data_IF_233327300027
#
_entry.id   IF_233327300027
#
_cell.length_a   1.000
_cell.length_b   1.000
_cell.length_c   1.000
_cell.angle_alpha   90.00
_cell.angle_beta   90.00
_cell.angle_gamma   90.00
#
_symmetry.space_group_name_H-M   'P 1'
#
loop_
_entity.id
_entity.type
_entity.pdbx_description
1 polymer ?
#
# COMPACT_ATOMS: atom_id res chain seq x y z
N UNK A 1 20.71 20.17 15.34
CA UNK A 1 19.02 20.17 14.94
C UNK A 1 18.55 19.93 13.92
N UNK A 2 19.32 20.23 12.76
CA UNK A 2 19.01 19.34 11.62
C UNK A 2 18.61 17.56 11.56
N UNK A 3 18.93 16.95 12.22
CA UNK A 3 18.68 15.46 12.52
C UNK A 3 17.01 15.32 12.61
N UNK A 4 16.92 16.34 13.66
CA UNK A 4 15.20 16.26 14.17
C UNK A 4 14.44 16.88 13.22
N UNK A 5 14.80 17.67 12.15
CA UNK A 5 13.98 18.36 11.55
C UNK A 5 13.53 17.08 10.27
N UNK A 6 14.83 16.83 10.17
CA UNK A 6 14.92 15.50 9.02
C UNK A 6 13.87 14.56 9.36
N UNK A 7 14.05 13.87 10.26
CA UNK A 7 12.88 12.88 10.97
C UNK A 7 11.73 13.12 10.67
N UNK A 8 11.22 14.66 11.17
CA UNK A 8 9.86 14.62 11.17
C UNK A 8 9.55 15.22 9.69
N UNK A 9 10.19 14.93 8.71
CA UNK A 9 10.11 15.87 7.51
C UNK A 9 9.77 14.30 6.31
N UNK A 10 8.36 14.37 5.80
CA UNK A 10 8.20 12.95 4.63
C UNK A 10 8.89 12.86 4.03
N UNK A 11 9.46 12.03 3.63
CA UNK A 11 10.04 11.09 2.63
C UNK A 11 9.82 10.36 1.65
N UNK A 12 9.99 10.41 0.22
CA UNK A 12 9.14 9.56 -0.48
C UNK A 12 10.12 8.07 -0.95
N UNK A 13 9.16 7.18 -0.85
CA UNK A 13 10.25 5.96 -0.76
C UNK A 13 9.58 5.44 -2.36
N UNK A 14 10.38 4.49 -2.74
CA UNK A 14 9.33 3.63 -3.97
C UNK A 14 9.86 1.99 -3.53
N UNK A 15 8.69 1.25 -3.24
CA UNK A 15 8.92 0.21 -3.04
C UNK A 15 8.39 -1.23 -4.61
N UNK A 16 9.45 -1.83 -5.10
CA UNK A 16 9.15 -2.87 -5.98
C UNK A 16 8.39 -4.05 -5.56
N UNK A 17 7.31 -4.38 -6.55
CA UNK A 17 6.39 -5.38 -5.81
C UNK A 17 6.27 -6.69 -5.88
N UNK A 18 7.42 -6.69 -7.46
CA UNK A 18 7.96 -7.65 -8.05
C UNK A 18 8.46 -8.97 -6.98
N UNK A 19 7.46 -10.30 -7.62
CA UNK A 19 7.67 -11.48 -7.04
C UNK A 19 7.77 -11.36 -5.05
N UNK A 20 6.93 -10.46 -5.09
CA UNK A 20 6.91 -10.25 -3.40
C UNK A 20 5.39 -10.97 -3.09
N UNK A 21 5.19 -11.48 -1.73
CA UNK A 21 4.08 -11.85 -1.41
C UNK A 21 3.02 -10.35 -1.03
N UNK A 22 1.82 -10.87 -1.13
CA UNK A 22 0.94 -9.48 -1.57
C UNK A 22 0.93 -8.99 0.14
N UNK A 23 0.37 -9.93 0.61
CA UNK A 23 0.53 -9.72 2.42
C UNK A 23 1.74 -9.54 3.28
N UNK A 24 2.33 -9.81 2.85
CA UNK A 24 4.31 -9.03 3.67
C UNK A 24 4.52 -7.85 2.90
N UNK A 25 4.05 -7.73 1.39
CA UNK A 25 4.56 -6.14 1.18
C UNK A 25 3.41 -5.56 1.68
N UNK A 26 2.26 -5.50 1.61
CA UNK A 26 1.27 -4.86 2.40
C UNK A 26 1.71 -4.54 3.68
N UNK A 27 2.06 -5.36 4.77
CA UNK A 27 2.48 -4.86 6.23
C UNK A 27 3.53 -4.03 6.58
N UNK A 28 4.24 -4.39 5.63
CA UNK A 28 5.59 -3.32 5.75
C UNK A 28 5.24 -1.64 4.97
N UNK A 29 4.61 -1.82 4.24
CA UNK A 29 3.88 -0.54 3.55
C UNK A 29 3.30 0.38 4.44
N UNK A 30 2.40 -0.47 5.34
CA UNK A 30 1.39 -0.10 6.37
C UNK A 30 2.39 0.62 7.41
N UNK A 31 3.45 -0.22 7.77
CA UNK A 31 3.74 0.44 8.79
C UNK A 31 4.58 1.68 8.50
N UNK A 32 5.27 1.40 7.42
CA UNK A 32 6.36 2.73 7.54
C UNK A 32 4.40 4.07 7.11
N UNK A 33 4.06 3.77 6.51
CA UNK A 33 2.53 4.90 5.96
C UNK A 33 2.10 5.24 7.57
N UNK A 34 2.34 4.66 8.20
CA UNK A 34 1.95 4.76 9.49
C UNK A 34 3.16 5.44 10.64
N UNK A 35 4.62 5.16 10.18
CA UNK A 35 5.01 5.71 10.87
C UNK A 35 6.29 5.12 11.99
N UNK A 36 5.68 4.33 12.24
CA UNK A 36 6.35 3.17 12.78
C UNK A 36 7.53 2.84 12.92
N UNK A 37 8.41 2.97 12.10
CA UNK A 37 10.11 2.83 11.81
C UNK A 37 10.36 4.38 12.11
N UNK A 38 9.97 5.32 12.37
CA UNK A 38 10.38 6.63 12.94
C UNK A 38 10.67 6.19 14.87
N UNK A 39 11.51 7.08 14.81
CA UNK A 39 11.51 7.34 16.89
C UNK A 39 10.47 8.38 17.33
N UNK A 40 9.90 9.31 16.46
CA UNK A 40 9.06 10.35 16.74
C UNK A 40 7.76 9.43 16.26
N UNK A 41 7.02 8.45 16.06
CA UNK A 41 6.43 7.94 16.19
C UNK A 41 5.37 8.19 17.38
N UNK A 42 4.20 8.46 17.25
CA UNK A 42 3.09 9.28 18.09
C UNK A 42 1.71 8.38 17.16
N UNK A 43 1.27 7.60 18.23
CA UNK A 43 -0.59 7.19 17.42
C UNK A 43 -1.37 8.12 17.55
N UNK A 44 -1.34 9.62 18.07
CA UNK A 44 -2.44 10.42 17.16
C UNK A 44 -2.05 11.33 16.46
N UNK A 45 -0.74 11.19 15.57
CA UNK A 45 0.12 12.20 14.92
C UNK A 45 0.42 11.07 13.49
N UNK A 46 0.16 11.95 12.43
CA UNK A 46 0.43 11.14 11.24
C UNK A 46 1.93 11.20 11.07
N UNK A 47 2.94 10.57 11.50
CA UNK A 47 4.29 10.89 10.90
C UNK A 47 4.69 10.23 10.06
N UNK A 48 4.47 9.65 9.46
CA UNK A 48 4.86 8.41 7.91
C UNK A 48 4.73 9.17 7.03
N UNK A 49 5.73 8.58 6.10
CA UNK A 49 5.70 8.61 4.82
C UNK A 49 5.19 8.13 3.47
N UNK A 50 5.73 8.85 2.58
CA UNK A 50 4.62 8.88 1.32
C UNK A 50 5.60 7.39 0.73
N UNK A 51 4.51 6.51 0.43
CA UNK A 51 5.35 4.51 -0.37
C UNK A 51 4.58 5.13 -1.82
N UNK A 52 5.58 4.85 -2.68
CA UNK A 52 5.27 4.20 -4.02
C UNK A 52 5.15 2.80 -4.30
N UNK A 53 4.39 2.23 -4.83
CA UNK A 53 4.85 1.07 -5.04
C UNK A 53 4.28 0.89 -6.83
N UNK A 54 5.33 0.35 -7.33
CA UNK A 54 5.55 -0.37 -8.79
C UNK A 54 5.56 -1.51 -8.70
N UNK A 55 5.31 -1.97 -10.21
CA UNK A 55 5.27 -3.59 -10.55
C UNK A 55 4.32 -4.25 -9.78
N UNK A 56 3.03 -4.21 -9.69
CA UNK A 56 2.14 -4.56 -8.82
C UNK A 56 1.45 -5.79 -9.68
N UNK A 57 1.28 -5.65 -10.68
CA UNK A 57 1.10 -6.78 -11.76
C UNK A 57 1.99 -8.03 -11.64
N UNK A 58 3.16 -7.90 -10.64
CA UNK A 58 3.85 -9.38 -10.74
C UNK A 58 3.90 -9.39 -9.39
N UNK A 59 2.79 -9.38 -8.22
CA UNK A 59 2.56 -9.91 -7.18
C UNK A 59 2.31 -11.09 -7.06
N UNK A 60 3.10 -11.87 -6.44
CA UNK A 60 2.52 -13.11 -5.75
C UNK A 60 1.66 -13.31 -4.53
N UNK A 61 0.61 -14.12 -4.84
CA UNK A 61 -0.04 -14.72 -4.28
C UNK A 61 0.17 -16.52 -3.85
N UNK A 62 -0.08 -16.71 -2.30
CA UNK A 62 0.95 -18.06 -2.12
C UNK A 62 -0.59 -19.20 -2.27
N UNK A 63 -0.43 -20.02 -2.44
CA UNK A 63 -1.05 -21.38 -2.37
C UNK A 63 -2.28 -21.43 -3.38
N UNK A 64 -3.45 -21.52 -3.00
CA UNK A 64 -4.46 -21.08 -4.35
C UNK A 64 -5.70 -20.12 -4.17
N UNK A 65 -5.12 -18.92 -4.11
CA UNK A 65 -5.37 -17.94 -3.84
C UNK A 65 -6.08 -17.13 -4.66
N UNK A 66 -5.35 -17.23 -6.02
CA UNK A 66 -5.69 -17.17 -7.43
C UNK A 66 -7.00 -17.22 -7.31
N UNK A 67 -7.54 -18.83 -6.75
CA UNK A 67 -8.31 -19.37 -7.61
C UNK A 67 -9.81 -19.20 -6.24
N UNK A 68 -9.20 -19.48 -5.41
CA UNK A 68 -10.16 -19.53 -3.93
C UNK A 68 -10.39 -18.37 -3.80
N UNK A 69 -9.87 -16.89 -3.76
CA UNK A 69 -9.89 -15.42 -2.80
C UNK A 69 -11.06 -14.58 -3.94
N UNK A 70 -11.28 -14.07 -3.41
CA UNK A 70 -12.14 -13.27 -3.99
C UNK A 70 -12.04 -11.87 -3.11
N UNK A 71 -12.23 -10.88 -3.87
CA UNK A 71 -12.65 -9.49 -3.72
C UNK A 71 -13.78 -9.23 -3.69
N UNK A 72 -14.73 -8.81 -2.56
CA UNK A 72 -16.01 -8.93 -2.47
C UNK A 72 -16.05 -7.40 -1.66
N UNK A 73 -17.64 -6.51 -2.38
CA UNK A 73 -17.94 -5.80 -2.05
C UNK A 73 -19.32 -5.10 -2.25
N UNK A 74 -20.14 -4.78 -1.47
CA UNK A 74 -21.79 -4.89 -1.87
C UNK A 74 -22.42 -3.00 -1.97
N UNK A 75 -23.02 -3.04 -3.22
CA UNK A 75 -23.44 -2.08 -3.47
C UNK A 75 -24.20 -1.04 -2.86
N UNK A 76 -24.87 -1.40 -1.44
CA UNK A 76 -25.79 -0.92 -0.72
C UNK A 76 -27.66 -1.26 -0.98
N UNK A 77 -27.46 -1.70 -2.49
CA UNK A 77 -29.23 -2.61 -3.21
C UNK A 77 -29.26 -3.88 -2.06
N UNK A 78 -30.47 -4.15 -2.05
CA UNK A 78 -30.82 -5.90 -2.19
C UNK A 78 -30.30 -6.45 -3.34
N UNK A 79 -29.21 -7.79 -2.85
CA UNK A 79 -28.55 -8.63 -3.46
C UNK A 79 -27.68 -7.71 -4.47
N UNK A 80 -26.85 -6.87 -3.99
CA UNK A 80 -26.02 -6.08 -4.83
C UNK A 80 -24.58 -6.42 -3.98
N UNK A 81 -24.29 -7.67 -3.61
CA UNK A 81 -22.86 -8.36 -3.15
C UNK A 81 -22.19 -8.60 -4.99
N UNK A 82 -21.30 -7.99 -4.92
CA UNK A 82 -20.33 -8.43 -5.97
C UNK A 82 -18.82 -9.17 -5.87
N UNK A 83 -18.65 -10.17 -6.18
CA UNK A 83 -17.53 -10.92 -6.25
C UNK A 83 -16.80 -10.68 -7.49
N UNK A 84 -14.91 -10.63 -7.04
CA UNK A 84 -14.45 -10.97 -8.38
C UNK A 84 -13.16 -11.66 -8.08
N UNK A 85 -12.58 -12.48 -8.66
CA UNK A 85 -11.37 -13.69 -8.12
C UNK A 85 -10.15 -12.51 -8.04
N UNK A 86 -9.14 -13.40 -7.30
CA UNK A 86 -8.10 -12.41 -7.28
C UNK A 86 -7.49 -12.28 -8.61
N UNK A 87 -7.39 -13.88 -9.08
CA UNK A 87 -7.02 -14.15 -10.68
C UNK A 87 -7.21 -13.08 -11.91
N UNK A 88 -8.85 -12.66 -11.92
CA UNK A 88 -8.72 -11.62 -12.65
C UNK A 88 -8.50 -10.31 -12.37
N UNK A 89 -8.71 -10.02 -10.53
CA UNK A 89 -8.29 -8.40 -9.82
C UNK A 89 -7.12 -8.61 -10.19
N UNK A 90 -5.78 -9.27 -10.14
CA UNK A 90 -4.56 -8.75 -10.65
C UNK A 90 -4.45 -8.61 -12.00
N UNK A 91 -5.10 -9.16 -12.62
CA UNK A 91 -4.61 -9.15 -14.77
C UNK A 91 -5.35 -7.60 -14.86
N UNK A 92 -6.43 -7.50 -14.45
CA UNK A 92 -6.82 -6.16 -14.52
C UNK A 92 -6.78 -5.07 -13.66
N UNK A 93 -7.04 -5.00 -12.19
CA UNK A 93 -6.82 -3.92 -11.20
C UNK A 93 -5.46 -4.39 -10.63
N UNK A 94 -4.53 -5.11 -10.76
CA UNK A 94 -3.79 -5.37 -9.72
C UNK A 94 -3.20 -4.09 -8.56
N UNK A 95 -3.37 -2.41 -9.18
CA UNK A 95 -3.22 -1.84 -7.85
C UNK A 95 -4.24 -1.34 -7.07
N UNK A 96 -5.25 -1.77 -7.29
CA UNK A 96 -6.86 -1.88 -6.82
C UNK A 96 -5.97 -3.11 -5.67
N UNK A 97 -6.03 -4.11 -5.89
CA UNK A 97 -5.91 -4.95 -4.90
C UNK A 97 -4.43 -4.85 -3.97
N UNK A 98 -3.61 -4.05 -4.47
CA UNK A 98 -2.57 -4.13 -3.40
C UNK A 98 -3.15 -2.49 -2.25
N UNK A 99 -3.85 -1.52 -3.13
CA UNK A 99 -4.22 -0.68 -2.22
C UNK A 99 -5.60 -1.10 -1.07
N UNK A 100 -6.26 -1.94 -1.47
CA UNK A 100 -6.96 -2.65 -0.54
C UNK A 100 -6.47 -3.78 0.56
N UNK A 101 -5.41 -4.27 0.39
CA UNK A 101 -4.83 -4.95 1.11
C UNK A 101 -4.02 -3.86 2.35
N UNK A 102 -3.06 -2.88 1.87
CA UNK A 102 -2.43 -1.71 2.45
C UNK A 102 -3.59 -1.08 3.84
N UNK A 103 -5.10 -0.88 3.01
CA UNK A 103 -6.06 -0.16 3.51
C UNK A 103 -6.90 -0.75 5.02
N UNK A 104 -6.37 -2.36 4.62
CA UNK A 104 -7.38 -3.26 5.66
C UNK A 104 -6.42 -3.22 6.71
N UNK A 105 -4.69 -2.92 6.44
CA UNK A 105 -3.89 -2.97 7.75
C UNK A 105 -3.60 -1.66 8.45
N UNK A 106 -4.29 -0.71 7.86
CA UNK A 106 -4.02 1.02 8.33
C UNK A 106 -5.51 1.18 10.03
N UNK A 107 -5.10 1.82 10.44
CA UNK A 107 -6.06 2.19 11.47
C UNK A 107 -7.62 2.64 10.47
N UNK A 108 -8.83 1.97 11.05
CA UNK A 108 -10.09 2.59 10.67
C UNK A 108 -10.38 3.55 11.25
N UNK A 109 -9.76 4.39 11.10
CA UNK A 109 -10.46 6.00 11.60
C UNK A 109 -9.97 7.06 11.24
N UNK A 110 -10.38 8.43 10.86
CA UNK A 110 -9.90 9.76 10.37
C UNK A 110 -8.21 9.46 9.84
N UNK A 111 -7.50 9.58 10.92
CA UNK A 111 -6.56 9.78 10.82
C UNK A 111 -6.24 8.51 9.40
N UNK A 112 -6.22 7.08 9.76
CA UNK A 112 -6.03 5.89 9.02
C UNK A 112 -6.58 6.43 7.50
N UNK A 113 -7.77 7.36 7.09
CA UNK A 113 -8.19 7.68 5.99
C UNK A 113 -6.88 8.70 5.52
N UNK A 114 -5.91 9.62 6.31
CA UNK A 114 -5.52 10.36 5.79
C UNK A 114 -3.81 9.62 5.55
N UNK A 115 -3.52 9.10 6.47
CA UNK A 115 -2.18 7.63 5.87
C UNK A 115 -2.57 7.23 4.73
N UNK A 116 -3.77 6.60 4.19
CA UNK A 116 -3.61 5.76 3.03
C UNK A 116 -3.70 6.76 1.96
N UNK A 117 -4.02 8.10 2.12
CA UNK A 117 -3.56 9.26 0.75
C UNK A 117 -2.26 9.22 0.59
N UNK A 118 -1.23 9.13 0.90
CA UNK A 118 -0.05 8.48 1.23
C UNK A 118 1.02 7.46 0.14
N UNK A 119 -0.27 6.47 -0.29
CA UNK A 119 0.15 5.64 -0.81
C UNK A 119 0.07 5.97 -2.59
N UNK A 120 0.78 5.85 -3.11
CA UNK A 120 0.37 5.55 -4.57
C UNK A 120 1.09 4.00 -5.15
N UNK A 121 0.11 3.63 -5.65
CA UNK A 121 0.40 2.53 -6.73
C UNK A 121 0.17 2.59 -8.02
N UNK A 122 1.07 1.81 -8.84
CA UNK A 122 1.54 1.88 -10.09
C UNK A 122 1.46 0.48 -10.30
N UNK A 123 0.42 -0.06 -11.78
CA UNK A 123 1.21 -1.43 -12.53
C UNK A 123 2.12 -1.74 -12.84
N UNK A 124 2.80 -0.66 -14.01
CA UNK A 124 3.94 -0.63 -14.02
C UNK A 124 5.40 -0.24 -13.54
N UNK A 125 6.61 -0.40 -13.95
CA UNK A 125 7.43 0.29 -12.98
C UNK A 125 7.80 1.78 -13.71
N UNK A 126 6.98 2.49 -14.15
CA UNK A 126 6.59 4.08 -14.44
C UNK A 126 6.17 4.76 -13.35
N UNK A 127 6.42 5.63 -12.48
CA UNK A 127 5.75 6.26 -11.51
C UNK A 127 5.98 8.11 -12.42
N UNK A 128 5.32 9.06 -11.79
CA UNK A 128 5.32 10.21 -12.22
C UNK A 128 5.87 11.59 -11.10
N UNK A 129 6.41 10.73 -10.44
CA UNK A 129 7.11 11.13 -8.84
C UNK A 129 8.54 11.71 -8.67
N UNK A 130 9.57 12.10 -10.23
CA UNK A 130 10.37 12.14 -10.31
C UNK A 130 10.91 13.36 -9.93
N UNK A 131 10.13 14.15 -9.69
CA UNK A 131 10.06 15.59 -8.97
C UNK A 131 10.60 15.53 -7.80
N UNK A 132 9.97 14.68 -6.92
CA UNK A 132 10.01 14.06 -5.42
C UNK A 132 11.26 13.80 -5.00
N UNK A 133 12.12 13.17 -6.14
CA UNK A 133 12.96 12.43 -5.46
C UNK A 133 13.00 11.36 -4.54
N UNK A 134 12.21 10.43 -4.85
CA UNK A 134 12.12 9.13 -4.04
C UNK A 134 13.41 8.13 -3.96
N UNK A 135 13.50 7.59 -2.85
CA UNK A 135 14.53 7.06 -2.90
C UNK A 135 13.48 5.40 -2.70
N UNK A 136 15.32 4.41 -3.41
CA UNK A 136 14.13 3.38 -3.18
C UNK A 136 14.89 2.63 -2.00
N UNK A 137 13.77 2.07 -1.54
CA UNK A 137 13.36 1.30 -0.75
C UNK A 137 13.71 -0.62 -1.23
N UNK A 138 14.46 -1.23 0.51
CA UNK A 138 14.27 -2.48 -0.36
C UNK A 138 13.76 -2.95 1.13
N UNK A 139 12.54 -3.81 0.77
CA UNK A 139 11.87 -4.39 1.75
C UNK A 139 12.40 -5.79 2.32
N UNK A 140 12.47 -6.77 1.04
CA UNK A 140 13.12 -7.74 1.09
C UNK A 140 14.23 -8.43 0.60
#
# INVERSE_FOLDING_TARGET
MTGVQTCALPIWYVVDAAGVPLGRLASKVAAILRGKNKPTFTPNVDTGDFVIVINTDKVVLTGKKLTDKYYRYHTGYIGGLKEVSYKKMLAEKSDLAVYEAVRGMLPKNSLGRDMIKKLRVYKGAEHNHAAQKPEQLKLF
#
